data_IF_940665825728
#
_entry.id   IF_940665825728
#
_cell.length_a   1.000
_cell.length_b   1.000
_cell.length_c   1.000
_cell.angle_alpha   90.00
_cell.angle_beta   90.00
_cell.angle_gamma   90.00
#
_symmetry.space_group_name_H-M   'P 1'
#
loop_
_entity.id
_entity.type
_entity.pdbx_description
1 polymer ?
#
# COMPACT_ATOMS: atom_id res chain seq x y z
N UNK A 1 -4.96 7.14 -5.94
CA UNK A 1 -6.44 7.76 -5.45
C UNK A 1 -7.26 6.92 -6.62
N UNK A 2 -8.47 6.76 -6.06
CA UNK A 2 -9.48 6.01 -6.56
C UNK A 2 -10.11 7.16 -8.09
N UNK A 3 -10.99 6.40 -9.43
CA UNK A 3 -12.05 7.04 -9.76
C UNK A 3 -13.23 7.18 -8.90
N UNK A 4 -13.62 8.37 -8.65
CA UNK A 4 -14.75 8.58 -7.53
C UNK A 4 -16.09 8.60 -8.10
N UNK A 5 -16.11 8.24 -9.41
CA UNK A 5 -17.31 8.24 -10.22
C UNK A 5 -17.76 6.75 -10.89
N UNK A 6 -16.64 5.32 -10.67
CA UNK A 6 -16.69 4.63 -10.98
C UNK A 6 -16.86 3.46 -9.66
N UNK A 7 -17.26 2.22 -9.85
CA UNK A 7 -17.41 1.15 -8.83
C UNK A 7 -16.20 0.67 -8.68
N UNK A 8 -15.63 -0.75 -7.99
CA UNK A 8 -14.70 -1.09 -7.70
C UNK A 8 -14.33 -1.61 -9.11
N UNK A 9 -15.11 -2.58 -9.56
CA UNK A 9 -14.61 -3.88 -10.91
C UNK A 9 -14.15 -2.29 -11.97
N UNK A 10 -14.99 -1.73 -12.19
CA UNK A 10 -14.73 -0.18 -13.13
C UNK A 10 -13.45 0.58 -12.78
N UNK A 11 -13.21 0.56 -11.54
CA UNK A 11 -11.78 0.95 -11.37
C UNK A 11 -10.72 0.76 -11.90
N UNK A 12 -10.69 -0.76 -11.96
CA UNK A 12 -9.86 -1.52 -12.56
C UNK A 12 -10.01 -1.83 -13.64
N UNK A 13 -10.69 -1.79 -14.54
CA UNK A 13 -10.97 -2.31 -15.84
C UNK A 13 -10.86 -0.94 -16.63
N UNK A 14 -10.96 -0.21 -16.05
CA UNK A 14 -9.94 1.42 -16.43
C UNK A 14 -8.61 1.42 -16.55
N UNK A 15 -7.97 0.72 -15.80
CA UNK A 15 -6.24 0.58 -15.65
C UNK A 15 -6.34 -0.67 -17.16
N UNK A 16 -6.94 -2.10 -16.73
CA UNK A 16 -6.57 -3.22 -17.87
C UNK A 16 -6.40 -2.67 -18.97
N UNK A 17 -8.00 -1.86 -19.31
CA UNK A 17 -8.17 -1.34 -20.67
C UNK A 17 -6.91 -0.99 -21.81
N UNK A 18 -6.25 -0.22 -20.89
CA UNK A 18 -4.97 0.96 -21.23
C UNK A 18 -4.05 -0.23 -21.40
N UNK A 19 -3.57 -1.35 -20.46
CA UNK A 19 -2.67 -2.50 -20.84
C UNK A 19 -2.58 -3.58 -21.75
N UNK A 20 -4.00 -3.97 -21.70
CA UNK A 20 -4.18 -4.90 -22.30
C UNK A 20 -5.61 -5.05 -23.69
N UNK A 21 -5.10 -5.89 -24.44
CA UNK A 21 -5.91 -5.89 -25.80
C UNK A 21 -7.05 -6.54 -26.00
N UNK A 22 -6.77 -7.94 -25.03
CA UNK A 22 -7.88 -8.91 -25.27
C UNK A 22 -8.47 -8.77 -24.14
N UNK A 23 -9.89 -9.02 -24.24
CA UNK A 23 -10.71 -8.92 -23.44
C UNK A 23 -10.63 -10.38 -22.76
N UNK A 24 -10.83 -11.70 -22.91
CA UNK A 24 -10.27 -12.79 -22.35
C UNK A 24 -9.17 -12.13 -21.05
N UNK A 25 -7.78 -12.15 -21.42
CA UNK A 25 -7.11 -11.83 -20.68
C UNK A 25 -7.44 -10.55 -19.51
N UNK A 26 -8.30 -9.52 -20.20
CA UNK A 26 -8.93 -8.55 -19.37
C UNK A 26 -9.57 -9.14 -18.16
N UNK A 27 -10.93 -9.85 -18.28
CA UNK A 27 -11.42 -10.14 -17.78
C UNK A 27 -10.82 -11.79 -16.04
N UNK A 28 -10.00 -12.24 -16.60
CA UNK A 28 -8.86 -13.41 -16.15
C UNK A 28 -8.23 -12.30 -15.30
N UNK A 29 -7.42 -11.37 -16.05
CA UNK A 29 -6.43 -10.57 -14.82
C UNK A 29 -7.39 -10.03 -13.65
N UNK A 30 -8.73 -8.94 -14.06
CA UNK A 30 -9.49 -8.33 -13.02
C UNK A 30 -10.11 -9.27 -11.97
N UNK A 31 -10.55 -10.85 -12.16
CA UNK A 31 -10.70 -11.86 -11.24
C UNK A 31 -9.92 -11.76 -10.36
N UNK A 32 -8.86 -12.28 -10.93
CA UNK A 32 -7.68 -12.61 -10.00
C UNK A 32 -7.35 -11.53 -9.38
N UNK A 33 -7.43 -9.74 -10.00
CA UNK A 33 -7.44 -9.20 -9.11
C UNK A 33 -8.32 -9.06 -7.88
N UNK A 34 -9.52 -9.06 -8.56
CA UNK A 34 -10.44 -8.35 -6.96
C UNK A 34 -9.98 -9.75 -5.93
N UNK A 35 -10.07 -10.79 -6.58
CA UNK A 35 -9.39 -11.81 -5.06
C UNK A 35 -8.38 -11.84 -4.41
N UNK A 36 -6.90 -11.32 -5.60
CA UNK A 36 -5.45 -11.45 -4.38
C UNK A 36 -5.98 -10.27 -3.55
N UNK A 37 -6.58 -8.99 -3.65
CA UNK A 37 -7.01 -8.17 -2.84
C UNK A 37 -8.22 -8.36 -1.89
N UNK A 38 -8.62 -9.32 -1.71
CA UNK A 38 -9.83 -9.79 -1.00
C UNK A 38 -11.44 -8.16 -1.42
N UNK A 39 -11.69 -8.46 -2.27
CA UNK A 39 -12.37 -6.76 -2.60
C UNK A 39 -12.97 -7.32 -3.78
N UNK A 40 -13.59 -9.09 -3.54
CA UNK A 40 -14.66 -9.27 -4.74
C UNK A 40 -16.50 -9.25 -4.00
N UNK A 41 -15.96 -8.60 -2.89
CA UNK A 41 -17.50 -8.98 -2.32
C UNK A 41 -17.88 -7.24 -2.38
N UNK A 42 -17.29 -6.22 -2.42
CA UNK A 42 -17.87 -5.44 -3.39
C UNK A 42 -17.25 -4.58 -4.46
N UNK A 43 -17.01 -5.40 -5.52
CA UNK A 43 -17.04 -5.41 -6.70
C UNK A 43 -17.98 -4.03 -7.49
N UNK A 44 -19.33 -4.21 -7.19
CA UNK A 44 -20.44 -3.49 -7.54
C UNK A 44 -20.39 -2.19 -6.82
N UNK A 45 -19.67 -1.84 -5.54
CA UNK A 45 -19.98 -0.80 -4.97
C UNK A 45 -19.19 0.57 -5.15
N UNK A 46 -19.76 1.37 -5.01
CA UNK A 46 -19.19 2.67 -5.46
C UNK A 46 -17.86 2.92 -4.61
N UNK A 47 -17.07 3.35 -5.32
CA UNK A 47 -15.37 3.60 -4.58
C UNK A 47 -15.81 4.87 -3.51
N UNK A 48 -16.36 5.39 -3.22
CA UNK A 48 -16.84 6.38 -2.27
C UNK A 48 -17.80 5.62 -0.87
N UNK A 49 -18.46 4.52 -1.38
CA UNK A 49 -18.67 4.07 -0.18
C UNK A 49 -17.74 2.94 0.81
N UNK A 50 -16.89 2.52 -0.14
CA UNK A 50 -15.93 1.63 0.87
C UNK A 50 -15.43 2.45 2.33
N UNK A 51 -14.69 1.50 2.91
CA UNK A 51 -14.12 1.34 3.74
C UNK A 51 -12.93 2.42 3.42
N UNK A 52 -12.22 2.59 4.75
CA UNK A 52 -10.67 2.53 4.71
C UNK A 52 -9.82 1.74 3.94
N UNK A 53 -9.97 0.68 4.48
CA UNK A 53 -9.61 -0.66 4.09
C UNK A 53 -9.40 -0.91 2.77
N UNK A 54 -10.47 -1.12 2.53
CA UNK A 54 -11.06 -1.45 1.36
C UNK A 54 -10.60 -0.49 -0.52
N UNK A 55 -11.17 0.54 0.56
CA UNK A 55 -10.27 1.66 -0.51
C UNK A 55 -8.75 1.58 -0.65
N UNK A 56 -7.93 1.88 0.48
CA UNK A 56 -6.32 1.41 0.28
C UNK A 56 -5.92 -0.02 -0.24
N UNK A 57 -7.22 -1.18 -0.59
CA UNK A 57 -6.69 -2.46 -1.70
C UNK A 57 -7.20 -2.20 -2.69
N UNK A 58 -8.48 -1.41 -3.08
CA UNK A 58 -8.71 -1.01 -4.20
C UNK A 58 -7.35 -0.25 -5.14
N UNK A 59 -7.08 0.82 -4.27
CA UNK A 59 -5.92 1.63 -4.65
C UNK A 59 -4.35 0.91 -5.38
N UNK A 60 -4.34 -0.19 -4.27
CA UNK A 60 -3.01 -0.46 -4.90
C UNK A 60 -3.28 -1.88 -5.55
N UNK A 61 -4.64 -2.52 -5.93
CA UNK A 61 -5.37 -3.24 -6.95
C UNK A 61 -5.04 -2.74 -8.04
N UNK A 62 -5.43 -1.25 -8.29
CA UNK A 62 -5.09 -0.74 -9.31
C UNK A 62 -3.94 -0.44 -9.82
N UNK A 63 -2.98 0.11 -8.98
CA UNK A 63 -1.75 -0.31 -9.29
C UNK A 63 -0.84 -1.22 -9.92
N UNK A 64 -1.08 -2.07 -9.30
CA UNK A 64 -1.04 -3.86 -10.01
C UNK A 64 -1.53 -4.06 -11.16
N UNK A 65 -2.83 -3.36 -11.47
CA UNK A 65 -3.34 -3.53 -13.05
C UNK A 65 -2.67 -3.25 -13.90
N UNK A 66 -1.56 -2.52 -13.77
CA UNK A 66 -0.55 -1.50 -14.65
C UNK A 66 0.96 -2.41 -14.14
N UNK A 67 0.66 -3.49 -14.18
CA UNK A 67 2.48 -4.88 -14.04
C UNK A 67 3.17 -3.74 -13.23
N UNK A 68 3.37 -3.26 -12.42
CA UNK A 68 4.71 -2.44 -12.04
C UNK A 68 5.63 -3.36 -11.57
N UNK A 69 7.12 -2.41 -12.02
CA UNK A 69 8.19 -3.37 -11.07
C UNK A 69 8.41 -2.73 -9.75
N UNK A 70 7.96 -1.20 -9.64
CA UNK A 70 8.01 -0.54 -8.35
C UNK A 70 6.68 0.37 -7.83
N UNK A 71 6.54 0.37 -6.94
CA UNK A 71 4.94 0.84 -6.29
C UNK A 71 5.56 1.81 -5.30
N UNK A 72 5.10 3.01 -5.16
CA UNK A 72 5.30 4.02 -4.30
C UNK A 72 3.76 4.31 -3.58
N UNK A 73 3.93 3.88 -2.11
CA UNK A 73 2.86 4.42 -0.88
C UNK A 73 2.62 5.25 -0.48
N UNK A 74 2.46 5.85 -0.27
CA UNK A 74 1.75 7.61 -0.01
C UNK A 74 1.19 7.11 1.44
N UNK A 75 1.37 7.39 2.65
CA UNK A 75 0.69 7.03 3.73
C UNK A 75 -0.56 5.99 4.02
N UNK A 76 -0.03 4.57 3.25
CA UNK A 76 -1.01 3.62 3.52
C UNK A 76 -1.22 3.02 4.65
N UNK A 77 -0.78 3.23 6.03
CA UNK A 77 -1.58 2.92 7.04
C UNK A 77 -2.39 4.26 7.60
N UNK A 78 -2.38 5.32 7.13
CA UNK A 78 -3.42 6.32 7.46
C UNK A 78 -4.48 6.14 7.44
N UNK A 79 -5.60 6.47 8.52
CA UNK A 79 -7.02 6.94 8.65
C UNK A 79 -7.75 5.02 8.11
N UNK A 80 -6.57 4.34 8.66
CA UNK A 80 -7.34 3.04 8.65
C UNK A 80 -7.70 2.56 9.89
N UNK A 81 -8.41 1.29 10.21
CA UNK A 81 -8.72 1.12 11.34
C UNK A 81 -7.63 0.28 11.74
N UNK A 82 -7.35 -0.20 13.21
CA UNK A 82 -6.36 -0.94 13.70
C UNK A 82 -6.04 -2.64 13.43
N UNK A 83 -7.39 -3.19 12.90
CA UNK A 83 -7.50 -4.36 12.64
C UNK A 83 -7.21 -4.38 10.85
N UNK A 84 -7.90 -3.76 10.40
CA UNK A 84 -7.66 -3.13 8.65
C UNK A 84 -5.76 -3.13 8.69
N UNK A 85 -5.21 -2.32 9.64
CA UNK A 85 -4.12 -2.43 9.42
C UNK A 85 -2.91 -3.40 9.17
N UNK A 86 -3.29 -4.56 9.58
CA UNK A 86 -2.80 -5.65 9.48
C UNK A 86 -2.14 -6.44 8.60
N UNK A 87 -4.09 -5.97 7.75
CA UNK A 87 -4.46 -6.66 6.11
C UNK A 87 -3.29 -5.92 5.15
N UNK A 88 -3.69 -4.74 5.43
CA UNK A 88 -2.67 -3.86 4.57
C UNK A 88 -0.98 -4.40 4.40
N UNK A 89 -0.78 -4.62 5.86
CA UNK A 89 0.47 -5.01 5.90
C UNK A 89 0.54 -6.59 5.24
N UNK A 90 0.09 -7.41 5.57
CA UNK A 90 -0.09 -8.39 4.76
C UNK A 90 0.39 -7.93 3.15
N UNK A 91 -0.56 -7.75 3.07
CA UNK A 91 -0.65 -7.44 1.52
C UNK A 91 0.73 -6.22 1.02
N UNK A 92 1.31 -5.59 1.40
CA UNK A 92 2.78 -5.11 1.71
C UNK A 92 3.68 -5.93 1.19
N UNK A 93 3.52 -7.35 2.48
CA UNK A 93 4.78 -7.73 1.97
C UNK A 93 4.59 -8.89 0.71
N UNK A 94 3.28 -9.32 1.16
CA UNK A 94 3.23 -10.25 -0.58
C UNK A 94 3.50 -9.32 -2.01
N UNK A 95 3.37 -8.04 -1.95
CA UNK A 95 4.11 -7.28 -2.72
C UNK A 95 5.48 -7.58 -3.05
N UNK A 96 6.57 -7.40 -1.84
CA UNK A 96 7.40 -7.81 -2.39
C UNK A 96 8.14 -9.06 -2.30
N UNK A 97 6.97 -10.06 -1.68
CA UNK A 97 7.62 -11.71 -2.03
C UNK A 97 7.22 -11.95 -3.59
N UNK A 98 6.50 -11.16 -4.27
CA UNK A 98 6.32 -11.78 -5.91
C UNK A 98 7.69 -10.28 -6.38
N UNK A 99 8.34 -10.28 -6.06
CA UNK A 99 9.43 -9.35 -6.53
C UNK A 99 9.27 -7.70 -6.81
N UNK A 100 8.33 -7.29 -6.44
CA UNK A 100 7.96 -5.81 -6.37
C UNK A 100 8.28 -4.91 -5.64
N UNK A 101 9.24 -3.93 -5.99
CA UNK A 101 10.21 -2.48 -5.24
C UNK A 101 8.71 -1.72 -4.81
N UNK A 102 9.03 -1.17 -2.84
CA UNK A 102 8.14 -1.16 -2.40
C UNK A 102 8.76 -0.15 -1.93
N UNK A 103 8.48 1.15 -1.95
CA UNK A 103 8.61 2.53 -1.04
C UNK A 103 7.28 2.90 -0.25
N UNK A 104 7.80 3.26 0.90
CA UNK A 104 6.29 3.52 1.33
C UNK A 104 7.11 4.82 2.46
N UNK A 105 5.71 6.05 2.29
CA UNK A 105 6.22 7.04 3.07
C UNK A 105 4.93 6.96 4.42
N UNK A 106 5.18 7.11 5.40
CA UNK A 106 4.56 7.07 6.53
C UNK A 106 5.06 7.59 7.75
N UNK A 107 4.04 8.39 8.52
CA UNK A 107 4.57 8.84 10.08
C UNK A 107 4.17 7.98 11.03
N UNK A 108 3.20 6.85 10.83
CA UNK A 108 3.46 5.66 11.47
C UNK A 108 4.67 4.39 11.88
N UNK A 109 5.64 5.35 12.51
CA UNK A 109 6.96 4.68 12.51
C UNK A 109 7.05 3.47 12.95
N UNK A 110 6.38 2.74 13.61
CA UNK A 110 6.33 1.73 14.41
C UNK A 110 5.79 0.38 13.56
N UNK A 111 4.82 0.46 12.97
CA UNK A 111 3.58 0.12 11.91
C UNK A 111 4.70 -0.29 10.40
N UNK A 112 4.95 0.80 10.14
CA UNK A 112 6.37 1.20 9.06
C UNK A 112 7.45 0.24 9.32
N UNK A 113 8.40 0.32 10.25
CA UNK A 113 9.32 -0.44 10.44
C UNK A 113 9.40 -2.04 11.07
N UNK A 114 8.05 -2.47 10.68
CA UNK A 114 7.53 -3.48 10.63
C UNK A 114 7.70 -4.51 9.56
N UNK A 115 7.56 -3.99 8.63
CA UNK A 115 7.25 -4.13 7.55
C UNK A 115 8.40 -4.00 5.91
N UNK A 116 9.46 -3.24 6.42
CA UNK A 116 10.40 -2.72 5.54
C UNK A 116 11.56 -2.96 5.35
N UNK A 117 12.49 -3.30 4.78
CA UNK A 117 14.23 -3.98 4.89
C UNK A 117 14.67 -3.01 5.05
N UNK A 118 14.81 -1.84 4.73
CA UNK A 118 15.50 -0.28 5.24
C UNK A 118 14.38 1.00 5.10
N UNK A 119 14.94 1.50 6.13
CA UNK A 119 13.96 3.14 6.32
C UNK A 119 15.28 4.53 6.50
N UNK A 120 14.86 5.96 6.16
CA UNK A 120 15.26 7.10 5.71
C UNK A 120 14.68 7.64 7.17
N UNK A 121 14.98 8.24 8.08
CA UNK A 121 14.05 9.39 9.04
C UNK A 121 14.50 10.57 8.13
N UNK A 122 13.47 11.32 7.96
CA UNK A 122 13.60 12.55 7.27
C UNK A 122 13.51 13.74 8.29
N UNK A 123 14.13 14.34 8.41
CA UNK A 123 13.93 15.71 9.50
C UNK A 123 14.32 16.86 8.89
N UNK A 124 13.63 18.16 8.89
CA UNK A 124 13.55 19.60 8.40
C UNK A 124 14.09 19.39 6.95
N UNK A 125 13.54 18.50 6.05
CA UNK A 125 14.43 18.17 4.38
C UNK A 125 15.36 17.57 4.57
N UNK A 126 16.13 16.97 5.67
CA UNK A 126 17.65 15.79 5.37
C UNK A 126 17.32 15.42 5.93
N UNK A 127 17.89 13.50 5.57
CA UNK A 127 18.12 12.62 5.79
C UNK A 127 18.66 12.42 7.17
N UNK A 128 17.99 12.53 8.68
CA UNK A 128 18.90 12.61 9.97
C UNK A 128 19.58 10.94 9.92
N UNK A 129 19.03 9.72 9.47
CA UNK A 129 19.54 8.82 9.89
C UNK A 129 18.84 7.46 8.63
N UNK A 130 19.75 6.47 8.16
CA UNK A 130 19.03 5.81 7.70
C UNK A 130 19.36 4.33 8.09
N UNK A 131 18.87 3.12 7.47
CA UNK A 131 18.99 1.98 8.29
C UNK A 131 18.48 0.82 8.27
N UNK A 132 18.44 -0.47 8.50
CA UNK A 132 17.67 -1.49 8.82
C UNK A 132 17.02 -1.28 10.05
N UNK A 133 15.79 -1.95 10.35
CA UNK A 133 14.73 -1.26 11.38
C UNK A 133 15.02 -1.41 12.81
N UNK A 134 16.08 -2.04 13.18
CA UNK A 134 16.68 -2.23 14.46
C UNK A 134 17.78 -1.68 14.74
N UNK A 135 18.84 -0.84 13.67
CA UNK A 135 19.43 -0.13 13.75
C UNK A 135 18.62 1.55 13.53
N UNK A 136 17.79 1.84 13.17
CA UNK A 136 16.83 3.08 13.77
C UNK A 136 15.94 2.98 14.88
N UNK A 137 15.61 1.34 15.43
CA UNK A 137 15.04 1.73 16.65
C UNK A 137 15.69 1.93 18.04
N UNK A 138 17.47 1.21 17.65
CA UNK A 138 18.60 1.47 18.64
C UNK A 138 19.47 2.66 18.15
N UNK A 139 18.81 3.65 17.69
CA UNK A 139 19.65 5.10 17.27
C UNK A 139 19.29 6.06 18.29
N UNK A 140 19.70 6.41 19.66
CA UNK A 140 19.81 7.04 20.45
C UNK A 140 18.77 8.48 20.25
N UNK A 141 19.65 9.57 18.92
CA UNK A 141 19.34 10.65 18.43
C UNK A 141 17.56 10.33 17.96
N UNK A 142 17.28 8.49 16.74
CA UNK A 142 16.23 8.81 16.89
C UNK A 142 14.99 8.38 17.67
N UNK A 143 15.39 8.23 18.62
CA UNK A 143 14.57 8.01 19.76
C UNK A 143 14.59 9.45 20.45
N UNK A 144 15.64 10.16 20.53
CA UNK A 144 15.29 11.03 21.37
C UNK A 144 13.99 12.57 20.60
N UNK A 145 14.68 12.33 18.91
CA UNK A 145 14.03 13.47 18.48
C UNK A 145 12.87 12.98 17.65
N UNK A 146 12.11 11.67 17.29
CA UNK A 146 11.11 11.09 16.62
C UNK A 146 10.82 10.00 17.35
N UNK A 147 10.97 8.75 18.09
CA UNK A 147 10.63 7.91 18.84
C UNK A 147 9.94 8.09 20.24
N UNK A 148 10.38 8.83 20.76
CA UNK A 148 10.00 9.61 22.39
C UNK A 148 11.03 8.01 22.96
N UNK A 149 10.43 8.61 24.30
CA UNK A 149 11.37 7.58 25.40
C UNK A 149 10.14 6.10 25.70
N UNK A 150 9.18 5.91 24.89
CA UNK A 150 8.31 4.81 25.15
C UNK A 150 8.20 3.87 23.76
N UNK A 151 9.30 4.04 23.22
CA UNK A 151 9.05 2.95 21.91
C UNK A 151 9.59 1.62 22.16
#
# INVERSE_FOLDING_TARGET
SVFRGLNVEENILAILQKSLQKDDEIKKTLEKLLSDFGIEHVRNSPSLSLSGGERRRLEIARCMAAKPNFVLLDEPLAGIDPIAIQDIKNLIQSLKSNNIGVLITDHNVKSTLEIVDRAYIIFEGKVLFEGKPDEIVNNKNVQAFYLGQNF
#
